data_IF_748339771314
#
_entry.id   IF_748339771314
#
_cell.length_a   1.000
_cell.length_b   1.000
_cell.length_c   1.000
_cell.angle_alpha   90.00
_cell.angle_beta   90.00
_cell.angle_gamma   90.00
#
_symmetry.space_group_name_H-M   'P 1'
#
loop_
_entity.id
_entity.type
_entity.pdbx_description
1 polymer ?
#
# COMPACT_ATOMS: atom_id res chain seq x y z
N UNK A 1 2.29 16.87 -19.95
CA UNK A 1 2.80 18.10 -19.35
C UNK A 1 2.65 19.39 -18.69
N UNK A 2 1.97 19.95 -19.91
CA UNK A 2 1.06 21.83 -19.76
C UNK A 2 -0.19 21.27 -18.23
N UNK A 3 -0.95 20.02 -18.17
CA UNK A 3 -1.72 19.46 -17.04
C UNK A 3 -0.98 19.50 -15.81
N UNK A 4 0.38 19.24 -15.86
CA UNK A 4 1.32 18.84 -14.46
C UNK A 4 1.53 20.60 -14.22
N UNK A 5 1.66 21.40 -14.78
CA UNK A 5 2.33 22.72 -14.63
C UNK A 5 1.46 23.04 -13.03
N UNK A 6 2.38 23.85 -11.99
CA UNK A 6 2.00 23.88 -11.02
C UNK A 6 1.81 22.54 -9.54
N UNK A 7 2.19 21.49 -10.36
CA UNK A 7 1.96 19.90 -9.70
C UNK A 7 3.47 19.02 -9.47
N UNK A 8 2.86 17.99 -9.38
CA UNK A 8 4.08 16.98 -9.87
C UNK A 8 3.39 16.02 -10.87
N UNK A 9 5.06 15.84 -11.56
CA UNK A 9 5.13 14.94 -12.37
C UNK A 9 5.81 13.93 -12.08
N UNK A 10 4.89 12.52 -12.22
CA UNK A 10 5.99 11.33 -12.26
C UNK A 10 6.13 10.44 -13.10
N UNK A 11 7.00 10.26 -13.64
CA UNK A 11 7.23 9.61 -14.58
C UNK A 11 7.92 7.92 -14.18
N UNK A 12 7.25 7.12 -14.03
CA UNK A 12 7.89 5.82 -13.81
C UNK A 12 8.80 4.79 -15.42
N UNK A 13 9.48 4.16 -15.01
CA UNK A 13 9.97 3.49 -15.48
C UNK A 13 10.59 4.75 -16.56
N UNK A 14 11.27 5.59 -16.57
CA UNK A 14 11.65 6.55 -17.13
C UNK A 14 12.75 6.37 -18.43
N UNK A 15 13.43 5.50 -17.58
CA UNK A 15 15.27 5.18 -18.67
C UNK A 15 13.96 4.32 -20.12
N UNK A 16 12.87 4.03 -20.47
CA UNK A 16 12.55 3.53 -21.35
C UNK A 16 11.76 4.35 -22.48
N UNK A 17 11.87 5.80 -21.86
CA UNK A 17 11.88 7.31 -22.27
C UNK A 17 12.74 7.45 -23.68
N UNK A 18 13.76 6.78 -23.53
CA UNK A 18 14.74 7.09 -24.15
C UNK A 18 15.29 6.11 -24.86
N UNK A 19 14.17 4.82 -25.15
CA UNK A 19 14.38 4.05 -25.86
C UNK A 19 13.55 4.38 -27.11
N UNK A 20 14.11 3.75 -28.43
CA UNK A 20 12.96 3.32 -29.45
C UNK A 20 13.14 4.89 -30.69
N UNK A 21 12.72 4.80 -31.98
CA UNK A 21 12.52 5.89 -32.88
C UNK A 21 12.43 7.48 -32.53
N UNK A 22 11.29 7.62 -31.75
CA UNK A 22 10.94 8.70 -30.76
C UNK A 22 11.65 9.33 -29.70
N UNK A 23 12.62 8.14 -28.65
CA UNK A 23 12.65 8.60 -28.00
C UNK A 23 13.62 9.73 -27.46
N UNK A 24 14.24 9.90 -27.80
CA UNK A 24 15.41 11.55 -28.03
C UNK A 24 14.35 12.15 -28.46
N UNK A 25 13.77 12.65 -29.37
CA UNK A 25 12.90 13.65 -29.46
C UNK A 25 12.07 13.51 -27.83
N UNK A 26 11.46 12.65 -27.30
CA UNK A 26 10.78 12.70 -26.30
C UNK A 26 11.45 13.21 -25.02
N UNK A 27 13.10 12.87 -25.30
CA UNK A 27 13.89 13.35 -23.51
C UNK A 27 14.24 14.57 -24.46
N UNK A 28 14.70 15.09 -25.56
CA UNK A 28 14.65 16.96 -25.74
C UNK A 28 13.52 17.23 -25.43
N UNK A 29 12.27 16.96 -25.42
CA UNK A 29 11.22 17.78 -25.32
C UNK A 29 10.90 17.89 -23.89
N UNK A 30 11.49 16.93 -23.00
CA UNK A 30 11.44 17.17 -21.60
C UNK A 30 12.26 17.47 -21.26
N UNK A 31 13.19 17.96 -21.35
CA UNK A 31 14.59 18.82 -21.39
C UNK A 31 14.07 20.52 -21.40
N UNK A 32 13.88 20.62 -22.59
CA UNK A 32 13.09 21.78 -23.05
C UNK A 32 12.18 22.39 -22.15
N UNK A 33 11.51 21.53 -21.83
CA UNK A 33 10.15 21.94 -20.97
C UNK A 33 10.63 21.96 -19.53
N UNK A 34 11.83 21.37 -19.15
CA UNK A 34 12.14 21.68 -17.63
C UNK A 34 13.20 22.93 -17.86
N UNK A 35 13.39 23.23 -18.60
CA UNK A 35 14.49 24.61 -19.06
C UNK A 35 13.50 25.53 -19.37
N UNK A 36 12.50 25.63 -19.88
CA UNK A 36 11.25 26.90 -20.11
C UNK A 36 11.02 27.80 -18.61
N UNK A 37 11.16 28.83 -19.28
CA UNK A 37 10.87 29.82 -18.20
C UNK A 37 9.07 29.55 -17.56
N UNK A 38 8.47 28.63 -17.94
CA UNK A 38 6.92 28.51 -18.09
C UNK A 38 7.58 27.52 -16.88
N UNK A 39 7.84 26.62 -16.60
CA UNK A 39 8.68 25.55 -15.60
C UNK A 39 9.71 25.91 -14.91
N UNK A 40 10.34 26.77 -15.19
CA UNK A 40 12.00 27.21 -14.54
C UNK A 40 11.65 27.95 -13.48
N UNK A 41 10.44 28.04 -12.59
CA UNK A 41 10.22 29.06 -11.65
C UNK A 41 9.15 28.20 -10.30
N UNK A 42 9.76 27.27 -9.74
CA UNK A 42 9.48 26.77 -8.78
C UNK A 42 7.94 25.68 -8.60
N UNK A 43 7.18 26.16 -9.73
CA UNK A 43 5.83 25.49 -9.75
C UNK A 43 5.91 24.03 -10.00
N UNK A 44 6.83 23.44 -11.04
CA UNK A 44 6.47 22.05 -11.21
C UNK A 44 7.87 20.98 -10.87
N UNK A 45 7.71 19.92 -9.81
CA UNK A 45 8.32 18.85 -9.63
C UNK A 45 8.05 17.61 -10.21
N UNK A 46 9.05 17.50 -11.04
CA UNK A 46 9.22 16.11 -11.48
C UNK A 46 10.07 15.06 -11.31
N UNK A 47 9.80 14.17 -11.16
CA UNK A 47 9.73 12.54 -10.41
C UNK A 47 10.38 11.63 -11.52
N UNK A 48 11.77 11.47 -11.69
CA UNK A 48 12.03 10.30 -12.67
C UNK A 48 12.04 9.26 -11.66
N UNK A 49 11.26 7.63 -12.16
CA UNK A 49 11.83 6.54 -11.60
C UNK A 49 11.66 5.43 -11.95
N UNK A 50 12.78 4.47 -11.86
CA UNK A 50 12.84 3.26 -12.38
C UNK A 50 14.31 2.87 -11.51
N UNK A 51 14.94 1.80 -12.19
CA UNK A 51 15.80 0.72 -12.05
C UNK A 51 17.25 1.66 -11.94
N UNK A 52 17.69 1.50 -10.81
CA UNK A 52 19.13 2.39 -10.46
C UNK A 52 20.01 2.23 -11.70
N UNK A 53 20.54 0.75 -12.33
CA UNK A 53 21.53 0.69 -13.27
C UNK A 53 21.05 1.35 -14.61
N UNK A 54 19.76 1.16 -15.09
CA UNK A 54 18.75 1.33 -16.57
C UNK A 54 18.88 2.93 -16.22
N UNK A 55 18.43 3.69 -15.20
CA UNK A 55 18.25 5.03 -14.99
C UNK A 55 19.90 5.67 -14.66
N UNK A 56 20.88 5.32 -14.45
CA UNK A 56 22.08 5.66 -14.77
C UNK A 56 22.77 6.08 -16.26
N UNK A 57 22.21 4.65 -16.51
CA UNK A 57 22.81 4.56 -18.21
C UNK A 57 21.89 5.73 -19.21
N UNK A 58 20.31 6.04 -18.51
CA UNK A 58 20.05 6.91 -19.46
C UNK A 58 20.59 8.31 -19.54
N UNK A 59 20.77 8.50 -18.12
CA UNK A 59 21.59 9.64 -17.69
C UNK A 59 22.69 9.89 -18.47
N UNK A 60 23.89 9.06 -18.34
CA UNK A 60 24.88 8.83 -18.94
C UNK A 60 24.78 9.05 -20.33
N UNK A 61 23.71 8.74 -21.17
CA UNK A 61 23.76 8.96 -22.29
C UNK A 61 23.51 10.56 -22.64
N UNK A 62 22.68 11.16 -21.43
CA UNK A 62 21.96 12.77 -22.00
C UNK A 62 22.67 13.57 -20.60
N UNK A 63 23.71 14.04 -20.75
CA UNK A 63 24.34 15.27 -20.00
C UNK A 63 23.61 16.28 -19.34
N UNK A 64 22.90 16.49 -20.34
CA UNK A 64 21.58 17.33 -20.38
C UNK A 64 20.62 17.22 -19.27
N UNK A 65 20.34 15.89 -19.09
CA UNK A 65 19.10 15.42 -18.22
C UNK A 65 19.73 15.33 -17.03
N UNK A 66 21.45 14.59 -16.57
CA UNK A 66 21.99 14.65 -15.48
C UNK A 66 22.05 15.87 -14.94
N UNK A 67 22.71 16.95 -15.76
CA UNK A 67 22.59 18.12 -15.19
C UNK A 67 21.60 18.93 -14.62
N UNK A 68 20.22 18.58 -14.52
CA UNK A 68 18.93 18.56 -14.15
C UNK A 68 17.97 17.83 -12.84
N UNK A 69 18.66 16.83 -12.87
CA UNK A 69 18.36 15.87 -11.62
C UNK A 69 19.04 15.77 -10.50
N UNK A 70 19.39 17.09 -9.72
CA UNK A 70 20.52 17.06 -9.33
C UNK A 70 20.22 15.64 -7.54
N UNK A 71 18.62 15.75 -7.33
CA UNK A 71 18.77 15.27 -6.08
C UNK A 71 18.18 13.84 -6.78
N UNK A 72 18.88 12.84 -6.09
CA UNK A 72 18.57 10.73 -6.50
C UNK A 72 18.27 10.85 -4.91
N UNK A 73 17.05 9.87 -5.01
CA UNK A 73 16.58 9.46 -3.70
C UNK A 73 16.64 7.90 -4.01
N UNK A 74 17.38 6.72 -3.38
CA UNK A 74 17.80 5.86 -3.76
C UNK A 74 16.94 4.43 -2.51
N UNK A 75 15.98 3.77 -2.78
CA UNK A 75 15.20 2.85 -2.14
C UNK A 75 15.98 1.24 -2.55
N UNK A 76 16.62 0.96 -1.49
CA UNK A 76 17.15 -0.27 -1.68
C UNK A 76 16.07 -1.37 -1.39
N UNK A 77 16.78 -2.43 -1.46
CA UNK A 77 15.64 -3.94 -1.73
C UNK A 77 15.14 -3.62 -0.22
N UNK A 78 14.36 -4.24 0.20
CA UNK A 78 13.56 -4.92 1.52
C UNK A 78 14.64 -5.74 2.64
N UNK A 79 14.68 -5.63 3.60
CA UNK A 79 15.50 -6.65 4.16
C UNK A 79 14.42 -7.89 4.46
N UNK A 80 15.11 -8.85 5.08
CA UNK A 80 14.35 -9.82 5.43
C UNK A 80 13.49 -9.36 6.89
N UNK A 81 14.11 -8.73 7.67
CA UNK A 81 13.21 -8.10 8.99
C UNK A 81 11.98 -7.33 8.19
N UNK A 82 11.81 -6.45 7.36
CA UNK A 82 11.18 -5.73 6.96
C UNK A 82 10.31 -6.46 6.15
N UNK A 83 10.44 -7.43 5.72
CA UNK A 83 9.73 -8.33 5.12
C UNK A 83 8.87 -9.14 6.01
N UNK A 84 9.60 -9.43 7.33
CA UNK A 84 8.61 -10.12 8.00
C UNK A 84 7.65 -9.20 9.16
N UNK A 85 8.35 -7.69 9.28
CA UNK A 85 7.35 -6.44 9.95
C UNK A 85 5.83 -6.27 9.02
N UNK A 86 6.40 -6.13 7.48
CA UNK A 86 5.14 -5.97 6.87
C UNK A 86 4.32 -7.49 7.02
N UNK A 87 4.97 -8.89 6.68
CA UNK A 87 4.15 -9.87 6.86
C UNK A 87 3.03 -9.79 8.72
N UNK A 88 3.83 -9.22 9.12
CA UNK A 88 3.42 -9.22 10.71
C UNK A 88 2.10 -8.32 10.94
N UNK A 89 2.40 -6.76 10.41
CA UNK A 89 1.46 -5.41 10.57
C UNK A 89 0.64 -6.24 9.41
N UNK A 90 0.70 -6.11 8.05
CA UNK A 90 -0.43 -6.90 7.42
C UNK A 90 -1.23 -7.90 7.73
N UNK A 91 -0.90 -8.74 8.44
CA UNK A 91 -1.52 -10.07 9.20
C UNK A 91 -2.69 -9.67 10.26
N UNK A 92 -1.60 -8.77 11.00
CA UNK A 92 -2.90 -8.24 12.26
C UNK A 92 -3.90 -7.17 11.40
N UNK A 93 -3.53 -6.11 10.67
CA UNK A 93 -4.57 -4.77 10.33
C UNK A 93 -5.37 -5.07 9.33
N UNK A 94 -5.41 -6.21 8.16
CA UNK A 94 -6.18 -6.30 7.03
C UNK A 94 -7.24 -8.15 7.59
N UNK A 95 -6.33 -9.07 8.24
CA UNK A 95 -6.94 -10.10 8.65
C UNK A 95 -7.34 -10.25 10.11
N UNK A 96 -6.88 -9.60 10.86
CA UNK A 96 -6.72 -10.12 12.22
C UNK A 96 -5.97 -11.71 12.62
N UNK A 97 -5.25 -11.65 12.13
CA UNK A 97 -4.54 -12.94 12.61
C UNK A 97 -3.31 -12.67 13.07
N UNK A 98 -2.62 -13.54 14.12
CA UNK A 98 -1.44 -13.55 14.54
C UNK A 98 -0.73 -14.08 13.95
N UNK A 99 0.49 -13.41 14.30
CA UNK A 99 1.98 -14.32 13.88
C UNK A 99 3.09 -14.49 15.05
N UNK A 100 2.51 -15.75 15.41
CA UNK A 100 3.67 -15.91 17.04
C UNK A 100 4.77 -15.36 16.71
N UNK A 101 5.21 -14.73 17.92
CA UNK A 101 6.51 -14.65 17.68
C UNK A 101 7.87 -15.58 18.04
N UNK A 102 7.51 -17.16 18.04
CA UNK A 102 8.15 -17.94 18.03
C UNK A 102 8.70 -18.45 16.57
N UNK A 103 8.05 -17.81 15.63
CA UNK A 103 8.09 -17.67 14.12
C UNK A 103 8.88 -17.02 13.16
N UNK A 104 9.63 -15.95 13.95
CA UNK A 104 10.14 -14.79 13.81
C UNK A 104 11.56 -15.33 12.72
N UNK A 105 12.32 -16.02 13.33
CA UNK A 105 13.54 -16.24 12.93
C UNK A 105 12.94 -17.47 11.51
N UNK A 106 12.22 -18.30 11.75
CA UNK A 106 11.76 -19.01 10.64
C UNK A 106 11.34 -18.23 9.54
N UNK A 107 10.73 -17.34 9.56
CA UNK A 107 9.79 -16.36 8.76
C UNK A 107 11.33 -15.24 8.14
N UNK A 108 12.18 -15.15 8.82
CA UNK A 108 13.50 -14.41 8.02
C UNK A 108 14.44 -15.34 7.22
N UNK A 109 14.71 -16.31 7.69
CA UNK A 109 15.42 -17.84 7.07
C UNK A 109 14.56 -17.56 5.59
N UNK A 110 12.80 -17.42 5.66
CA UNK A 110 12.06 -17.91 4.58
C UNK A 110 12.57 -16.33 3.39
N UNK A 111 12.61 -15.46 4.03
CA UNK A 111 12.37 -14.42 2.89
C UNK A 111 13.54 -13.89 2.67
N UNK A 112 15.17 -14.26 3.40
CA UNK A 112 16.19 -14.54 2.99
C UNK A 112 16.24 -15.22 2.16
N UNK A 113 15.93 -16.97 1.92
CA UNK A 113 16.00 -17.66 0.66
C UNK A 113 15.49 -17.38 -0.82
N UNK A 114 13.52 -16.42 -0.30
CA UNK A 114 13.05 -15.83 -1.36
C UNK A 114 13.59 -14.62 -2.27
N UNK A 115 14.41 -14.09 -1.24
CA UNK A 115 15.15 -13.19 -1.63
C UNK A 115 16.64 -13.28 -2.54
N UNK A 116 17.09 -14.13 -2.03
CA UNK A 116 18.29 -14.64 -3.22
C UNK A 116 17.85 -14.72 -4.22
N UNK A 117 16.67 -15.44 -4.45
CA UNK A 117 16.20 -16.07 -6.37
C UNK A 117 16.12 -14.88 -7.10
N UNK A 118 16.45 -15.14 -8.29
CA UNK A 118 16.34 -14.24 -9.54
C UNK A 118 14.94 -14.08 -9.69
N UNK A 119 14.65 -12.39 -10.13
CA UNK A 119 13.62 -11.73 -9.65
C UNK A 119 12.83 -11.72 -8.59
N UNK A 120 13.57 -11.53 -7.92
CA UNK A 120 12.56 -11.26 -6.44
C UNK A 120 12.02 -9.42 -6.47
N UNK A 121 10.82 -9.05 -6.05
CA UNK A 121 9.98 -7.97 -6.53
C UNK A 121 9.89 -7.29 -5.24
N UNK A 122 10.55 -7.59 -4.02
CA UNK A 122 10.20 -6.93 -3.10
C UNK A 122 8.57 -6.82 -1.90
N UNK A 123 8.36 -5.85 -1.79
CA UNK A 123 6.85 -6.12 -1.51
C UNK A 123 5.68 -6.56 -2.34
N UNK A 124 5.72 -6.94 -3.49
CA UNK A 124 4.93 -7.44 -4.35
C UNK A 124 5.42 -8.76 -4.22
N UNK A 125 6.29 -9.82 -3.68
CA UNK A 125 6.72 -10.84 -3.72
C UNK A 125 6.51 -11.35 -2.15
N UNK A 126 6.56 -9.93 -1.11
CA UNK A 126 5.72 -9.88 0.30
C UNK A 126 4.68 -10.57 0.33
N UNK A 127 3.43 -9.89 -0.36
CA UNK A 127 2.53 -9.85 -0.60
C UNK A 127 1.74 -10.69 -1.00
N UNK A 128 2.87 -10.96 -2.26
CA UNK A 128 2.27 -12.75 -2.30
C UNK A 128 2.27 -14.08 -1.76
N UNK A 129 3.54 -13.60 -1.15
CA UNK A 129 3.74 -14.74 0.08
C UNK A 129 2.78 -14.85 1.00
N UNK A 130 2.06 -13.51 1.53
CA UNK A 130 1.09 -14.03 2.43
C UNK A 130 -0.34 -13.94 1.95
N UNK A 131 -0.32 -13.36 0.72
CA UNK A 131 -2.06 -14.46 -0.01
C UNK A 131 -2.09 -15.47 0.24
N UNK A 132 -0.83 -16.74 -0.48
CA UNK A 132 -0.65 -17.91 -0.05
C UNK A 132 -0.37 -18.53 1.31
N UNK A 133 0.27 -18.03 1.96
CA UNK A 133 0.55 -17.96 3.72
C UNK A 133 -1.72 -18.21 4.47
N UNK A 134 -1.70 -17.15 3.49
CA UNK A 134 -3.38 -17.39 4.38
C UNK A 134 -4.27 -18.27 3.40
N UNK A 135 -4.13 -18.81 2.23
CA UNK A 135 -4.51 -20.02 1.70
C UNK A 135 -4.35 -20.85 2.31
N UNK A 136 -3.21 -21.27 2.81
CA UNK A 136 -2.26 -22.21 3.36
C UNK A 136 -2.78 -22.18 4.93
N UNK A 137 -2.62 -21.77 5.68
CA UNK A 137 -3.56 -21.56 6.99
C UNK A 137 -5.29 -21.82 6.84
N UNK A 138 -5.99 -21.14 5.52
CA UNK A 138 -7.21 -21.35 5.46
C UNK A 138 -7.59 -23.10 5.58
N UNK A 139 -6.90 -23.64 4.57
CA UNK A 139 -7.35 -25.27 4.51
C UNK A 139 -6.50 -25.71 5.65
N UNK A 140 -5.30 -25.93 6.59
CA UNK A 140 -5.14 -25.80 7.68
C UNK A 140 -6.30 -26.03 8.74
N UNK A 141 -7.38 -25.12 8.78
CA UNK A 141 -7.94 -24.41 10.06
C UNK A 141 -9.16 -25.17 9.47
N UNK A 142 -9.52 -25.09 8.42
CA UNK A 142 -10.55 -25.97 7.85
C UNK A 142 -10.85 -27.77 8.26
N UNK A 143 -9.69 -27.64 8.33
CA UNK A 143 -9.13 -29.60 8.39
C UNK A 143 -9.28 -29.82 10.08
N UNK A 144 -9.57 -28.94 10.86
CA UNK A 144 -9.50 -29.09 11.86
C UNK A 144 -10.79 -29.75 12.77
N UNK A 145 -11.23 -29.96 13.38
CA UNK A 145 -11.95 -30.51 14.35
C UNK A 145 -12.73 -29.20 15.20
N UNK A 146 -14.51 -29.08 15.09
CA UNK A 146 -15.00 -27.80 15.43
C UNK A 146 -14.67 -28.04 17.16
N UNK A 147 -14.10 -27.18 17.29
CA UNK A 147 -13.94 -26.78 19.08
C UNK A 147 -12.66 -26.68 19.07
N UNK A 148 -11.74 -27.01 18.67
CA UNK A 148 -9.98 -26.82 19.09
C UNK A 148 -9.74 -26.09 19.57
N UNK A 149 -8.99 -25.37 20.83
CA UNK A 149 -8.57 -24.34 21.10
C UNK A 149 -7.17 -24.06 19.81
N UNK A 150 -6.48 -24.67 18.77
CA UNK A 150 -6.34 -24.63 17.69
C UNK A 150 -6.97 -23.79 16.56
N UNK A 151 -8.03 -23.34 16.56
CA UNK A 151 -9.12 -22.15 16.16
C UNK A 151 -8.45 -20.66 16.38
N UNK A 152 -7.60 -20.62 17.50
CA UNK A 152 -7.22 -18.99 17.39
C UNK A 152 -6.71 -18.60 16.00
N UNK A 153 -6.97 -17.80 15.46
CA UNK A 153 -6.76 -16.83 14.39
C UNK A 153 -5.16 -16.84 14.14
N UNK A 154 -3.63 -17.68 13.83
CA UNK A 154 -2.69 -17.43 13.96
C UNK A 154 -1.88 -18.49 12.82
N UNK A 155 -1.01 -17.35 12.37
CA UNK A 155 0.02 -18.71 11.39
C UNK A 155 0.69 -19.92 12.17
N UNK A 156 0.83 -20.94 11.42
CA UNK A 156 2.28 -21.77 11.66
C UNK A 156 2.97 -21.70 10.95
N UNK A 157 4.44 -22.25 11.11
CA UNK A 157 5.36 -22.50 10.41
C UNK A 157 4.95 -23.19 8.82
N UNK A 158 4.18 -24.58 9.04
CA UNK A 158 4.03 -24.82 8.08
C UNK A 158 3.11 -23.95 6.87
N UNK A 159 2.15 -23.36 7.28
CA UNK A 159 1.62 -22.75 6.09
C UNK A 159 2.71 -21.47 5.65
N UNK A 160 3.26 -21.29 6.10
CA UNK A 160 4.34 -20.24 5.93
C UNK A 160 5.34 -21.13 4.67
N UNK A 161 5.48 -22.09 5.23
CA UNK A 161 7.14 -22.98 4.50
C UNK A 161 6.21 -23.75 3.10
N UNK A 162 4.53 -24.04 3.38
CA UNK A 162 3.63 -24.19 2.45
C UNK A 162 3.61 -22.79 1.14
N UNK A 163 3.82 -21.61 1.41
CA UNK A 163 3.60 -20.74 0.70
C UNK A 163 4.82 -20.36 -0.05
N UNK A 164 6.22 -20.61 0.88
CA UNK A 164 7.17 -20.44 0.01
C UNK A 164 7.51 -21.17 -1.07
N UNK A 165 7.17 -22.60 -1.00
CA UNK A 165 7.20 -24.06 -2.33
C UNK A 165 6.34 -23.69 -3.39
N UNK A 166 5.35 -22.81 -2.96
CA UNK A 166 4.23 -22.88 -4.06
C UNK A 166 4.55 -21.50 -4.83
N UNK A 167 5.55 -20.20 -4.09
CA UNK A 167 6.05 -19.07 -4.86
C UNK A 167 7.51 -19.71 -5.57
N UNK A 168 7.84 -20.81 -4.83
CA UNK A 168 9.01 -21.50 -6.16
C UNK A 168 8.71 -22.07 -7.03
N UNK A 169 7.91 -22.81 -7.31
CA UNK A 169 7.43 -23.56 -8.04
C UNK A 169 6.34 -22.94 -8.76
N UNK A 170 5.74 -21.56 -8.67
CA UNK A 170 5.15 -20.95 -9.77
C UNK A 170 6.04 -19.45 -10.20
N UNK A 171 7.59 -19.47 -9.41
CA UNK A 171 8.37 -18.63 -10.13
C UNK A 171 8.85 -18.85 -11.73
N UNK A 172 8.59 -17.69 -12.38
CA UNK A 172 9.02 -18.12 -14.35
C UNK A 172 10.47 -18.79 -13.72
N UNK A 173 11.09 -20.25 -14.24
CA UNK A 173 12.40 -20.59 -14.21
C UNK A 173 12.96 -19.46 -15.47
N UNK A 174 13.85 -19.03 -14.77
CA UNK A 174 14.82 -17.53 -15.23
C UNK A 174 14.47 -17.73 -16.92
N UNK A 175 13.00 -17.21 -17.57
CA UNK A 175 12.82 -17.65 -18.83
C UNK A 175 14.50 -16.67 -19.18
N UNK A 176 15.28 -17.48 -19.91
CA UNK A 176 15.70 -16.81 -20.57
C UNK A 176 15.92 -15.52 -21.41
N UNK A 177 17.05 -15.01 -21.17
CA UNK A 177 17.19 -13.05 -22.42
C UNK A 177 16.44 -11.80 -21.15
N UNK A 178 16.98 -11.72 -20.31
CA UNK A 178 16.63 -10.38 -19.82
C UNK A 178 17.73 -10.08 -18.98
N UNK A 179 19.05 -9.29 -19.47
CA UNK A 179 20.82 -9.93 -19.36
C UNK A 179 20.62 -8.36 -18.34
N UNK A 180 19.38 -7.87 -17.82
CA UNK A 180 19.93 -6.50 -17.30
C UNK A 180 19.29 -6.57 -15.91
N UNK A 181 18.30 -7.66 -15.29
CA UNK A 181 17.96 -7.64 -14.21
C UNK A 181 19.24 -7.91 -13.03
N UNK A 182 20.51 -6.96 -12.59
CA UNK A 182 21.29 -6.99 -11.70
C UNK A 182 20.69 -7.74 -10.36
N UNK A 183 21.26 -8.58 -9.91
CA UNK A 183 21.41 -9.44 -8.73
C UNK A 183 21.91 -8.41 -7.59
N UNK A 184 20.87 -8.20 -6.08
CA UNK A 184 21.26 -7.53 -5.30
C UNK A 184 22.35 -6.67 -4.73
N UNK A 185 21.67 -5.37 -4.70
CA UNK A 185 22.45 -4.39 -4.12
C UNK A 185 22.19 -4.40 -2.57
N UNK A 186 23.42 -5.29 -1.94
CA UNK A 186 23.42 -4.75 -0.12
C UNK A 186 24.49 -3.80 -0.45
N UNK A 187 23.58 -2.65 -0.15
CA UNK A 187 23.75 -1.26 0.30
C UNK A 187 25.58 -0.77 0.58
N UNK A 188 25.89 -0.31 -0.30
CA UNK A 188 26.81 0.67 0.05
C UNK A 188 26.63 2.18 -0.82
N UNK A 189 26.46 2.98 -0.01
CA UNK A 189 26.49 4.49 -0.09
C UNK A 189 27.31 4.76 -0.88
N UNK A 190 27.13 5.12 -2.46
CA UNK A 190 28.10 5.83 -3.21
C UNK A 190 27.40 6.90 -3.06
N UNK A 191 28.17 8.25 -2.22
CA UNK A 191 27.82 9.92 -2.58
C UNK A 191 29.00 9.94 -3.51
N UNK A 192 27.69 10.53 -4.94
CA UNK A 192 28.68 11.30 -6.18
C UNK A 192 28.71 12.49 -5.69
N UNK A 193 29.72 12.99 -5.34
CA UNK A 193 30.62 14.25 -5.47
C UNK A 193 30.57 14.86 -6.84
N UNK A 194 30.05 15.89 -7.20
CA UNK A 194 29.20 16.30 -8.24
C UNK A 194 30.39 17.93 -8.56
N UNK A 195 31.43 17.66 -7.52
CA UNK A 195 32.38 19.42 -7.89
C UNK A 195 33.19 19.42 -9.00
N UNK A 196 33.23 18.48 -9.78
CA UNK A 196 34.34 18.71 -10.99
C UNK A 196 33.87 19.12 -12.24
N UNK A 197 32.66 19.79 -12.39
CA UNK A 197 31.97 20.05 -13.77
C UNK A 197 32.10 21.80 -13.50
N UNK A 198 32.37 22.81 -12.73
CA UNK A 198 31.73 24.24 -12.68
C UNK A 198 32.83 24.80 -12.97
N UNK A 199 34.23 24.27 -13.65
CA UNK A 199 35.17 25.43 -14.20
C UNK A 199 34.98 25.77 -15.80
N UNK A 200 33.82 26.74 -15.77
CA UNK A 200 34.19 27.75 -17.07
C UNK A 200 32.92 28.56 -17.20
N UNK A 201 32.84 29.33 -16.35
CA UNK A 201 31.55 30.88 -16.98
C UNK A 201 32.18 31.91 -15.31
N UNK A 202 32.06 32.84 -16.33
CA UNK A 202 32.14 34.06 -15.31
C UNK A 202 31.50 35.05 -14.83
N UNK A 203 30.95 35.89 -14.16
CA UNK A 203 30.34 35.89 -12.53
C UNK A 203 29.21 37.23 -12.53
N UNK A 204 28.10 36.48 -11.38
CA UNK A 204 27.98 37.91 -10.84
C UNK A 204 26.05 37.88 -10.64
N UNK A 205 25.65 37.39 -9.55
CA UNK A 205 25.02 38.19 -8.96
C UNK A 205 24.57 37.80 -7.45
N UNK A 206 24.99 37.75 -6.17
CA UNK A 206 24.45 37.51 -4.60
C UNK A 206 24.04 36.08 -4.51
N UNK A 207 25.09 35.77 -4.09
CA UNK A 207 24.44 34.52 -2.97
C UNK A 207 24.08 34.86 -1.76
N UNK A 208 23.15 34.13 -1.74
CA UNK A 208 22.60 33.96 0.14
C UNK A 208 23.45 32.91 0.63
N UNK A 209 24.42 33.58 1.79
CA UNK A 209 24.93 32.31 2.72
C UNK A 209 24.24 31.78 3.48
N UNK A 210 24.19 30.41 2.86
CA UNK A 210 23.31 28.87 3.49
C UNK A 210 25.02 28.67 4.65
N UNK A 211 24.65 29.57 5.76
CA UNK A 211 25.21 28.28 6.83
C UNK A 211 24.59 27.02 7.23
N UNK A 212 24.80 26.01 7.06
CA UNK A 212 24.46 25.21 7.33
C UNK A 212 24.77 25.59 9.40
N UNK A 213 23.83 25.44 10.16
CA UNK A 213 23.44 25.62 11.16
C UNK A 213 23.53 23.65 12.28
N UNK A 214 24.49 23.54 12.96
CA UNK A 214 23.97 21.97 13.16
C UNK A 214 22.74 22.19 14.68
N UNK A 215 22.49 21.40 14.19
CA UNK A 215 20.81 21.21 15.04
C UNK A 215 21.30 21.05 17.06
N UNK A 216 21.65 22.26 17.13
CA UNK A 216 21.42 22.11 18.55
C UNK A 216 20.70 21.73 19.46
N UNK A 217 20.83 21.23 20.55
CA UNK A 217 19.69 20.66 21.31
C UNK A 217 18.54 22.08 22.02
N UNK A 218 17.33 21.65 22.00
CA UNK A 218 16.05 22.57 22.50
C UNK A 218 16.49 22.74 23.38
N UNK A 219 16.31 24.72 24.25
CA UNK A 219 15.99 24.18 25.61
C UNK A 219 14.79 23.77 26.10
N UNK A 220 14.68 23.65 27.63
CA UNK A 220 13.32 22.52 27.34
C UNK A 220 12.17 23.60 28.20
N UNK A 221 10.83 23.22 27.74
CA UNK A 221 9.80 23.31 28.74
C UNK A 221 9.26 25.32 28.98
N UNK A 222 8.35 25.27 28.97
CA UNK A 222 6.73 24.74 28.88
C UNK A 222 5.54 25.68 27.76
N UNK A 223 4.53 25.11 27.64
CA UNK A 223 3.36 25.24 26.97
C UNK A 223 3.31 25.23 25.51
N UNK A 224 2.78 24.21 25.43
CA UNK A 224 1.94 23.79 23.87
C UNK A 224 1.83 22.30 23.44
N UNK A 225 0.66 21.92 24.35
CA UNK A 225 -0.01 21.19 24.04
C UNK A 225 -1.36 20.87 22.43
N UNK A 226 -1.06 21.89 22.14
CA UNK A 226 -2.00 22.06 21.18
C UNK A 226 -2.28 21.76 19.28
N UNK A 227 -1.00 21.69 18.56
CA UNK A 227 -0.34 21.80 17.51
C UNK A 227 0.43 21.14 16.99
N UNK A 228 0.95 19.57 17.40
CA UNK A 228 1.42 18.46 16.90
C UNK A 228 0.20 17.26 16.28
N UNK A 229 -1.14 17.62 16.50
CA UNK A 229 -2.23 16.53 15.65
C UNK A 229 -2.48 16.75 14.57
N UNK A 230 -2.25 17.58 13.50
CA UNK A 230 -2.57 18.11 11.96
C UNK A 230 -2.03 17.36 11.47
N UNK A 231 -0.56 16.79 11.69
CA UNK A 231 0.06 16.71 10.47
C UNK A 231 0.63 15.22 10.27
N UNK A 232 0.13 13.88 11.14
CA UNK A 232 0.32 12.61 10.93
C UNK A 232 -1.27 12.22 11.10
N UNK A 233 -1.77 11.92 9.63
CA UNK A 233 -2.80 11.24 9.90
C UNK A 233 -2.38 9.97 9.95
N UNK A 234 -2.11 9.45 11.01
CA UNK A 234 -1.60 7.56 11.40
C UNK A 234 -3.68 7.13 11.39
N UNK A 235 -3.91 6.26 10.25
CA UNK A 235 -5.26 5.69 10.70
C UNK A 235 -5.17 4.77 12.50
N UNK A 236 -5.32 5.51 13.47
CA UNK A 236 -6.18 4.84 14.06
C UNK A 236 -7.69 4.37 13.39
N UNK A 237 -7.45 3.03 13.32
CA UNK A 237 -8.58 1.87 12.68
C UNK A 237 -10.16 2.61 13.62
N UNK A 238 -11.21 3.23 11.98
CA UNK A 238 -12.02 3.60 12.57
C UNK A 238 -12.85 2.76 13.50
N UNK A 239 -13.53 2.97 14.96
CA UNK A 239 -14.19 1.84 15.44
C UNK A 239 -15.23 1.66 15.11
N UNK A 240 -15.66 2.54 13.46
CA UNK A 240 -17.07 2.21 13.04
C UNK A 240 -17.12 0.86 12.41
N UNK A 241 -16.35 0.03 11.58
CA UNK A 241 -16.96 -0.80 10.60
C UNK A 241 -16.79 -1.98 12.06
N UNK A 242 -16.13 -2.88 12.58
CA UNK A 242 -16.30 -3.06 13.38
C UNK A 242 -17.89 -3.01 14.36
N UNK A 243 -18.44 -2.02 14.68
CA UNK A 243 -19.36 -1.38 15.30
C UNK A 243 -20.52 -1.80 14.62
N UNK A 244 -20.62 -1.26 13.15
CA UNK A 244 -21.71 -1.45 12.44
C UNK A 244 -21.91 -3.43 12.37
N UNK A 245 -20.91 -3.87 12.05
CA UNK A 245 -21.15 -5.15 11.75
C UNK A 245 -21.39 -5.62 12.72
N UNK A 246 -20.99 -5.77 14.61
CA UNK A 246 -21.61 -5.91 15.62
C UNK A 246 -23.44 -5.39 15.56
N UNK A 247 -23.74 -4.37 15.00
CA UNK A 247 -24.89 -3.80 15.04
C UNK A 247 -26.04 -5.25 13.79
N UNK A 248 -25.09 -4.98 12.92
CA UNK A 248 -26.34 -5.65 11.49
C UNK A 248 -26.40 -7.36 12.11
N UNK A 249 -25.34 -8.08 13.00
CA UNK A 249 -25.20 -9.30 13.41
C UNK A 249 -26.24 -9.18 14.55
N UNK A 250 -26.21 -8.47 15.42
CA UNK A 250 -27.21 -7.91 16.18
C UNK A 250 -28.96 -7.87 16.14
N UNK A 251 -29.21 -7.38 14.94
CA UNK A 251 -30.17 -6.76 14.19
C UNK A 251 -30.97 -8.01 13.11
N UNK A 252 -30.00 -8.74 12.79
CA UNK A 252 -29.90 -10.13 12.61
C UNK A 252 -30.79 -9.79 10.53
N UNK A 253 -30.34 -8.35 10.47
CA UNK A 253 -30.15 -7.59 9.35
C UNK A 253 -30.23 -8.62 8.09
N UNK A 254 -31.44 -8.82 7.02
CA UNK A 254 -30.84 -9.37 5.71
C UNK A 254 -29.31 -8.73 4.94
N UNK A 255 -29.14 -9.44 3.77
CA UNK A 255 -27.94 -8.61 2.66
C UNK A 255 -28.64 -7.41 2.13
N UNK A 256 -29.68 -7.48 1.99
CA UNK A 256 -30.77 -6.72 0.98
C UNK A 256 -30.72 -5.30 1.93
N UNK A 257 -31.56 -5.59 3.20
CA UNK A 257 -31.61 -4.45 4.27
C UNK A 257 -30.10 -3.70 4.83
N UNK A 258 -29.37 -4.63 4.65
CA UNK A 258 -27.83 -3.69 5.10
C UNK A 258 -27.53 -3.47 3.82
N UNK A 259 -27.56 -3.42 2.62
CA UNK A 259 -27.71 -2.72 1.68
C UNK A 259 -28.39 -1.24 1.51
N UNK A 260 -29.60 -1.72 1.43
CA UNK A 260 -30.37 -0.34 1.96
C UNK A 260 -30.35 0.24 2.82
N UNK A 261 -29.80 -0.11 3.78
CA UNK A 261 -29.35 0.78 5.18
C UNK A 261 -28.18 1.67 5.02
N UNK A 262 -27.03 1.20 4.53
CA UNK A 262 -25.70 2.24 3.66
C UNK A 262 -26.23 2.57 2.30
N UNK A 263 -27.01 2.32 1.64
CA UNK A 263 -27.73 3.17 0.46
C UNK A 263 -28.38 4.72 1.35
N UNK A 264 -29.25 4.68 2.27
CA UNK A 264 -29.54 5.68 3.04
C UNK A 264 -28.74 6.91 3.60
N UNK A 265 -29.16 8.74 3.13
CA UNK A 265 -28.62 8.96 3.47
C UNK A 265 -28.36 9.46 5.32
N UNK A 266 -29.29 8.93 5.44
CA UNK A 266 -29.07 8.58 7.37
C UNK A 266 -29.42 7.09 7.51
N UNK A 267 -28.54 6.96 8.78
CA UNK A 267 -29.18 5.49 9.52
C UNK A 267 -30.32 5.44 9.98
N UNK A 268 -30.88 4.30 9.34
CA UNK A 268 -32.42 3.58 10.00
C UNK A 268 -31.98 4.26 11.56
N UNK A 269 -33.46 4.18 12.19
CA UNK A 269 -32.87 4.53 13.54
C UNK A 269 -32.92 3.63 14.97
N UNK A 270 -33.62 2.47 14.31
CA UNK A 270 -33.40 1.04 14.48
C UNK A 270 -31.58 0.81 14.73
N UNK A 271 -31.11 0.94 13.69
CA UNK A 271 -29.59 1.14 13.58
C UNK A 271 -28.68 2.03 14.16
N UNK A 272 -28.93 3.22 14.08
CA UNK A 272 -28.49 4.23 15.16
C UNK A 272 -28.54 3.92 16.18
N UNK A 273 -29.81 3.52 17.17
CA UNK A 273 -30.06 3.25 18.12
C UNK A 273 -29.01 2.14 18.75
N UNK A 274 -28.85 1.09 18.06
CA UNK A 274 -27.92 -0.01 17.85
C UNK A 274 -26.31 0.18 18.38
N UNK A 275 -26.05 1.41 17.29
CA UNK A 275 -24.95 2.05 16.90
C UNK A 275 -24.45 2.72 18.34
N UNK A 276 -25.26 3.58 18.76
CA UNK A 276 -24.73 4.54 20.10
C UNK A 276 -24.73 3.38 21.46
N UNK A 277 -25.56 2.27 21.47
CA UNK A 277 -25.12 1.19 22.60
C UNK A 277 -24.11 0.42 22.01
N UNK A 278 -23.26 -0.10 21.04
CA UNK A 278 -22.08 -0.53 20.97
C UNK A 278 -20.92 0.51 20.79
N UNK A 279 -21.05 1.57 20.38
CA UNK A 279 -19.68 2.91 20.59
C UNK A 279 -19.72 3.64 21.94
N UNK A 280 -20.58 3.23 22.45
CA UNK A 280 -21.12 3.67 23.64
C UNK A 280 -21.02 5.78 23.74
N UNK A 281 -21.53 5.83 22.56
CA UNK A 281 -21.38 7.26 22.44
C UNK A 281 -22.51 7.89 22.08
N UNK A 282 -22.57 9.51 21.97
CA UNK A 282 -23.94 9.81 21.76
C UNK A 282 -24.59 10.38 20.27
N UNK A 283 -25.85 10.41 20.17
CA UNK A 283 -26.41 10.27 19.10
C UNK A 283 -25.67 10.97 17.82
N UNK A 284 -25.47 12.18 17.90
CA UNK A 284 -24.33 13.18 17.11
C UNK A 284 -23.20 12.57 16.63
N UNK A 285 -22.46 11.70 17.25
CA UNK A 285 -21.01 11.56 17.27
C UNK A 285 -21.35 10.28 16.03
N UNK A 286 -22.22 9.26 16.28
CA UNK A 286 -22.83 7.89 16.25
C UNK A 286 -23.20 7.96 14.42
N UNK A 287 -23.73 9.56 14.06
CA UNK A 287 -24.60 9.82 13.06
C UNK A 287 -23.58 10.61 12.19
N UNK A 288 -22.43 11.46 12.78
CA UNK A 288 -20.91 11.84 11.85
C UNK A 288 -20.01 10.59 11.53
N UNK A 289 -19.65 9.65 12.52
CA UNK A 289 -19.07 8.20 12.39
C UNK A 289 -20.07 8.10 11.33
N UNK A 290 -21.16 7.45 11.59
CA UNK A 290 -21.87 6.64 9.89
C UNK A 290 -21.63 7.71 8.69
N UNK A 291 -21.92 8.95 8.75
CA UNK A 291 -21.39 9.95 7.27
C UNK A 291 -20.18 9.47 7.13
N UNK A 292 -18.81 9.40 7.60
CA UNK A 292 -17.35 9.25 7.40
C UNK A 292 -17.16 7.98 6.92
N UNK A 293 -18.01 6.88 7.71
CA UNK A 293 -17.63 5.79 7.35
C UNK A 293 -18.03 5.00 6.46
N UNK A 294 -19.86 5.14 5.88
CA UNK A 294 -20.58 4.79 5.30
C UNK A 294 -20.09 4.75 3.53
N UNK A 295 -19.18 5.36 3.20
CA UNK A 295 -18.66 5.42 1.90
C UNK A 295 -17.96 3.94 1.51
N UNK A 296 -17.41 4.04 2.43
CA UNK A 296 -15.73 2.61 2.25
C UNK A 296 -16.52 1.64 2.58
N UNK A 297 -17.56 1.90 3.50
CA UNK A 297 -18.59 -0.04 4.08
C UNK A 297 -19.34 0.10 2.54
N UNK A 298 -19.88 0.78 1.64
CA UNK A 298 -20.70 0.45 0.62
C UNK A 298 -20.16 0.05 -0.47
N UNK A 299 -18.83 0.22 -0.56
CA UNK A 299 -17.82 -0.03 -1.09
C UNK A 299 -17.48 -1.48 -1.33
N UNK A 300 -17.29 -1.75 0.15
CA UNK A 300 -17.07 -3.03 0.68
C UNK A 300 -18.56 -3.96 0.45
N UNK A 301 -19.41 -3.76 0.42
CA UNK A 301 -20.56 -4.13 0.00
C UNK A 301 -20.87 -4.65 -1.70
N UNK A 302 -20.46 -3.51 -2.41
CA UNK A 302 -20.32 -3.75 -3.76
C UNK A 302 -19.46 -5.02 -4.24
N UNK A 303 -18.09 -4.48 -3.82
CA UNK A 303 -17.53 -5.80 -4.22
C UNK A 303 -18.01 -7.22 -3.76
N UNK A 304 -18.41 -7.81 -2.81
CA UNK A 304 -18.87 -8.43 -2.15
C UNK A 304 -20.03 -8.80 -3.30
N UNK A 305 -20.85 -8.46 -3.87
CA UNK A 305 -21.55 -8.57 -4.57
C UNK A 305 -21.52 -8.79 -5.73
N UNK A 306 -20.21 -8.43 -6.15
CA UNK A 306 -19.55 -8.83 -7.70
C UNK A 306 -18.63 -9.49 -7.36
N UNK A 307 -18.27 -10.19 -6.06
CA UNK A 307 -17.59 -11.56 -6.49
C UNK A 307 -18.58 -12.25 -5.92
N UNK A 308 -19.73 -12.71 -5.73
CA UNK A 308 -20.71 -13.65 -5.02
C UNK A 308 -21.31 -14.09 -6.33
N UNK A 309 -21.60 -12.75 -7.65
CA UNK A 309 -22.05 -13.37 -8.93
C UNK A 309 -21.25 -13.80 -9.65
N UNK A 310 -19.61 -13.57 -9.72
CA UNK A 310 -18.53 -14.39 -10.37
C UNK A 310 -18.32 -15.56 -9.49
N UNK A 311 -19.10 -15.82 -8.49
CA UNK A 311 -18.35 -17.14 -7.50
C UNK A 311 -16.71 -17.59 -7.29
N UNK A 312 -16.43 -16.21 -6.51
CA UNK A 312 -14.99 -16.00 -6.44
C UNK A 312 -15.02 -15.39 -4.51
N UNK A 313 -16.65 -15.34 -4.41
CA UNK A 313 -16.65 -14.59 -2.86
C UNK A 313 -16.23 -15.70 -1.63
N UNK A 314 -14.86 -15.61 -1.11
CA UNK A 314 -14.11 -16.37 -0.20
C UNK A 314 -14.53 -16.09 1.15
N UNK A 315 -15.03 -14.63 1.27
CA UNK A 315 -15.26 -14.16 2.68
C UNK A 315 -16.73 -13.31 2.67
N UNK A 316 -17.63 -13.78 4.01
CA UNK A 316 -18.78 -12.79 3.63
C UNK A 316 -18.05 -11.05 4.27
N UNK A 317 -18.68 -10.22 3.57
CA UNK A 317 -18.34 -8.92 4.22
C UNK A 317 -18.51 -7.91 5.44
N UNK A 318 -19.73 -8.91 6.01
CA UNK A 318 -20.22 -8.38 7.41
C UNK A 318 -19.77 -9.41 8.29
N UNK A 319 -20.25 -10.40 8.16
CA UNK A 319 -19.24 -11.10 9.56
C UNK A 319 -18.16 -11.77 9.42
N UNK A 320 -17.12 -11.85 8.35
CA UNK A 320 -15.87 -12.17 8.53
C UNK A 320 -15.67 -13.92 8.36
N UNK A 321 -16.64 -14.13 8.16
CA UNK A 321 -16.50 -15.78 8.18
C UNK A 321 -16.30 -15.93 6.53
N UNK A 322 -15.68 -17.53 6.42
CA UNK A 322 -15.68 -17.70 5.56
C UNK A 322 -17.08 -17.91 4.44
N UNK A 323 -17.27 -17.70 3.05
CA UNK A 323 -18.70 -17.72 2.19
C UNK A 323 -19.00 -19.12 2.46
N UNK A 324 -17.80 -20.10 2.64
CA UNK A 324 -18.50 -21.96 2.96
C UNK A 324 -19.80 -21.92 4.13
N UNK A 325 -19.50 -20.72 5.28
CA UNK A 325 -19.47 -21.18 6.56
C UNK A 325 -20.34 -20.03 7.10
N UNK A 326 -20.73 -19.22 6.15
CA UNK A 326 -22.14 -17.75 5.72
C UNK A 326 -23.32 -18.43 5.78
N UNK A 327 -24.16 -18.70 6.31
CA UNK A 327 -25.91 -19.02 5.87
C UNK A 327 -26.16 -17.99 4.84
N UNK A 328 -25.83 -16.63 4.92
CA UNK A 328 -26.57 -15.69 4.27
C UNK A 328 -25.83 -15.81 2.43
N UNK A 329 -24.32 -16.54 2.27
CA UNK A 329 -23.64 -16.46 1.13
C UNK A 329 -23.71 -17.90 0.83
N UNK A 330 -23.61 -18.62 1.49
CA UNK A 330 -24.24 -20.13 1.28
C UNK A 330 -25.76 -20.05 0.78
N UNK A 331 -26.67 -19.46 0.94
CA UNK A 331 -28.12 -19.01 0.13
C UNK A 331 -28.24 -18.24 -1.02
N UNK A 332 -27.05 -17.76 -1.42
CA UNK A 332 -27.12 -16.79 -2.96
C UNK A 332 -27.58 -15.34 -2.45
N UNK A 333 -27.78 -15.65 -1.07
CA UNK A 333 -28.04 -14.30 -0.99
C UNK A 333 -27.90 -12.84 -1.18
N UNK A 334 -26.31 -12.76 -1.28
CA UNK A 334 -25.78 -11.49 -2.22
C UNK A 334 -25.69 -11.68 -3.59
N UNK A 335 -25.88 -12.53 -4.13
CA UNK A 335 -26.03 -12.13 -5.76
C UNK A 335 -27.70 -12.01 -6.27
N UNK A 336 -28.39 -11.65 -5.29
CA UNK A 336 -30.00 -10.92 -5.49
C UNK A 336 -29.86 -10.03 -4.89
N UNK A 337 -28.55 -9.55 -4.25
CA UNK A 337 -28.28 -7.93 -3.61
C UNK A 337 -28.79 -6.98 -4.83
N UNK A 338 -29.72 -6.06 -5.01
CA UNK A 338 -29.39 -5.15 -5.67
C UNK A 338 -28.94 -3.90 -4.88
N UNK A 339 -27.46 -3.47 -4.89
CA UNK A 339 -27.05 -2.14 -4.50
C UNK A 339 -27.13 -0.97 -5.53
N UNK A 340 -28.03 -0.06 -5.25
CA UNK A 340 -28.04 1.17 -5.87
C UNK A 340 -27.20 2.07 -6.50
N UNK A 341 -27.07 2.31 -7.79
CA UNK A 341 -26.22 3.14 -8.26
C UNK A 341 -26.76 4.70 -7.98
N UNK A 342 -26.20 5.09 -6.59
CA UNK A 342 -26.47 6.46 -6.18
C UNK A 342 -25.02 7.03 -6.37
N UNK A 343 -24.80 7.63 -7.50
CA UNK A 343 -23.95 8.39 -7.30
C UNK A 343 -23.17 9.66 -6.51
N UNK A 344 -22.00 10.35 -7.14
CA UNK A 344 -21.38 11.14 -6.31
C UNK A 344 -20.01 11.04 -5.52
#
# INVERSE_FOLDING_TARGET
MEEATGGVLFIDEAYALGDGQYGREALEKLLSLLTSPEYDGDKTIVILAGYTAEMQRMLQRNQGLASRFKTTVSFPDWSPADCVSFFCEKAQMQQDIEVPEAMSTQLVSMFERMGGCPGWANARDAINFLDRALVHRASRVASLPAGSEASTPSFSVSDCAAAVDDLMKTRPASAGNNRNRSPHQTGRETVFDSEAASQRLVPNRSRPQNTVQPWGAAPGKDDEAGELERVMGGDRESPFFPAVDAVFSALQLTPQQQADAVAAADPPSQVLQQLQEVLKKSRNDATQMWKEGRGKLLERIRRAVKEDREGVLSICPVCGRNASQCPFVQRGAWAAVSVPEQMG
#
